data_IF_039613628026
#
_entry.id   IF_039613628026
#
_cell.length_a   1.000
_cell.length_b   1.000
_cell.length_c   1.000
_cell.angle_alpha   90.00
_cell.angle_beta   90.00
_cell.angle_gamma   90.00
#
_symmetry.space_group_name_H-M   'P 1'
#
loop_
_entity.id
_entity.type
_entity.pdbx_description
1 polymer ?
#
# COMPACT_ATOMS: atom_id res chain seq x y z
N UNK A 1 21.69 6.02 -6.93
CA UNK A 1 21.86 7.85 -6.80
C UNK A 1 21.51 8.45 -5.41
N UNK A 2 20.98 7.84 -4.64
CA UNK A 2 21.00 8.03 -3.20
C UNK A 2 22.27 7.91 -1.94
N UNK A 3 23.11 7.07 -2.54
CA UNK A 3 24.53 6.99 -1.89
C UNK A 3 25.32 8.57 -2.55
N UNK A 4 24.90 9.41 -3.12
CA UNK A 4 25.82 10.09 -4.21
C UNK A 4 25.57 11.68 -3.28
N UNK A 5 24.07 11.70 -2.83
CA UNK A 5 23.61 12.85 -2.46
C UNK A 5 23.21 12.36 -1.39
N UNK A 6 23.87 12.33 0.18
CA UNK A 6 23.20 12.40 1.43
C UNK A 6 22.59 13.41 2.03
N UNK A 7 22.94 14.94 1.36
CA UNK A 7 22.16 16.25 1.58
C UNK A 7 20.90 15.82 1.22
N UNK A 8 20.03 15.09 0.28
CA UNK A 8 18.92 14.80 0.04
C UNK A 8 17.75 13.70 0.84
N UNK A 9 18.42 12.92 1.62
CA UNK A 9 18.28 12.04 2.32
C UNK A 9 17.61 12.78 3.50
N UNK A 10 16.26 12.62 3.98
CA UNK A 10 15.53 13.73 4.63
C UNK A 10 14.92 14.94 4.26
N UNK A 11 14.95 15.00 2.70
CA UNK A 11 14.36 16.90 2.45
C UNK A 11 12.68 15.70 2.20
N UNK A 12 12.64 14.98 1.46
CA UNK A 12 11.24 14.21 1.08
C UNK A 12 10.65 14.10 2.81
N UNK A 13 11.21 13.75 3.66
CA UNK A 13 10.36 13.00 5.01
C UNK A 13 10.39 14.92 5.69
N UNK A 14 10.71 15.65 5.71
CA UNK A 14 10.61 16.80 6.22
C UNK A 14 9.77 17.91 5.29
N UNK A 15 9.50 17.18 3.48
CA UNK A 15 8.26 17.82 3.37
C UNK A 15 6.79 17.39 3.67
N UNK A 16 7.26 15.92 3.42
CA UNK A 16 5.96 15.25 3.44
C UNK A 16 5.47 15.37 5.46
N UNK A 17 6.68 15.54 6.15
CA UNK A 17 6.42 15.82 7.22
C UNK A 17 5.56 17.25 7.74
N UNK A 18 5.61 18.41 7.08
CA UNK A 18 5.49 19.69 7.24
C UNK A 18 4.12 19.78 6.20
N UNK A 19 3.48 18.79 5.32
CA UNK A 19 2.50 18.43 4.70
C UNK A 19 1.40 17.54 5.29
N UNK A 20 2.28 17.07 6.46
CA UNK A 20 1.26 16.23 7.22
C UNK A 20 0.65 16.81 8.67
N UNK A 21 1.57 17.42 8.58
CA UNK A 21 1.24 18.44 10.57
C UNK A 21 0.29 19.68 10.06
N UNK A 22 -0.51 19.88 8.84
CA UNK A 22 -1.37 20.51 8.44
C UNK A 22 -2.94 19.19 8.79
N UNK A 23 -2.62 18.28 8.37
CA UNK A 23 -3.53 17.20 8.83
C UNK A 23 -4.20 17.47 10.12
N UNK A 24 -3.15 17.19 10.85
CA UNK A 24 -4.15 17.23 11.93
C UNK A 24 -5.02 18.18 12.85
N UNK A 25 -5.20 19.36 12.15
CA UNK A 25 -5.94 20.20 12.40
C UNK A 25 -7.21 20.19 11.86
N UNK A 26 -7.25 19.24 10.39
CA UNK A 26 -8.43 19.12 9.57
C UNK A 26 -8.52 17.67 9.42
N UNK A 27 -9.98 16.59 9.71
CA UNK A 27 -9.88 15.39 9.36
C UNK A 27 -9.52 15.37 7.82
N UNK A 28 -8.38 14.71 7.74
CA UNK A 28 -7.81 14.26 6.93
C UNK A 28 -7.82 13.10 6.27
N UNK A 29 -8.34 12.21 4.65
CA UNK A 29 -8.22 11.06 4.35
C UNK A 29 -6.79 10.87 3.74
N UNK A 30 -5.90 10.31 4.37
CA UNK A 30 -5.00 9.63 3.16
C UNK A 30 -5.10 8.77 2.57
N UNK A 31 -4.48 8.61 1.27
CA UNK A 31 -4.67 7.57 0.36
C UNK A 31 -3.07 6.81 0.18
N UNK A 32 -2.91 5.73 -0.07
CA UNK A 32 -1.62 5.37 -0.08
C UNK A 32 -1.69 4.18 -1.27
N UNK A 33 -1.12 4.30 -2.00
CA UNK A 33 -0.40 2.94 -2.90
C UNK A 33 0.62 2.34 -2.50
N UNK A 34 0.39 0.98 -1.72
CA UNK A 34 1.60 0.75 -0.82
C UNK A 34 2.39 -0.22 -1.86
N UNK A 35 1.54 -0.63 -3.39
CA UNK A 35 2.80 -1.17 -4.29
C UNK A 35 3.43 -0.23 -5.03
N UNK A 36 3.06 1.35 -5.31
CA UNK A 36 3.68 2.17 -5.89
C UNK A 36 3.44 2.04 -7.28
N UNK A 37 3.05 0.94 -8.15
CA UNK A 37 2.49 0.96 -9.31
C UNK A 37 1.47 -0.38 -9.72
N UNK A 38 1.18 -0.18 -10.71
CA UNK A 38 0.36 -0.98 -11.15
C UNK A 38 1.02 -2.29 -11.47
N UNK A 39 0.93 -3.76 -11.23
CA UNK A 39 1.26 -4.99 -10.96
C UNK A 39 1.55 -5.31 -12.73
N UNK A 40 2.61 -5.68 -13.02
CA UNK A 40 2.68 -6.36 -14.59
C UNK A 40 3.66 -7.86 -13.88
N UNK A 41 3.67 -9.08 -15.20
CA UNK A 41 4.43 -10.47 -14.24
C UNK A 41 6.30 -9.58 -14.95
N UNK A 42 6.18 -8.88 -15.48
CA UNK A 42 7.65 -7.81 -15.91
C UNK A 42 8.80 -7.44 -14.93
N UNK A 43 6.89 -6.53 -13.43
CA UNK A 43 7.84 -6.06 -12.72
C UNK A 43 8.20 -7.35 -11.59
N UNK A 44 6.85 -7.97 -11.58
CA UNK A 44 7.16 -8.93 -10.42
C UNK A 44 8.55 -9.72 -10.29
N UNK A 45 8.74 -10.46 -11.79
CA UNK A 45 10.50 -10.76 -12.02
C UNK A 45 11.19 -9.92 -11.57
N UNK A 46 11.05 -8.83 -12.22
CA UNK A 46 12.42 -7.83 -11.51
C UNK A 46 12.11 -7.75 -10.47
N UNK A 47 11.41 -7.33 -9.49
CA UNK A 47 11.16 -6.82 -8.04
C UNK A 47 11.16 -8.44 -7.24
N UNK A 48 11.39 -9.40 -7.76
CA UNK A 48 11.46 -10.68 -6.94
C UNK A 48 10.12 -10.86 -6.40
N UNK A 49 9.27 -10.49 -6.20
CA UNK A 49 8.01 -10.52 -5.48
C UNK A 49 7.68 -11.71 -4.89
N UNK A 50 7.47 -12.10 -3.48
CA UNK A 50 6.92 -13.25 -3.10
C UNK A 50 5.69 -13.46 -3.23
N UNK A 51 5.26 -12.39 -3.48
CA UNK A 51 3.31 -12.81 -4.27
C UNK A 51 2.94 -13.25 -5.39
N UNK A 52 1.97 -13.77 -5.43
CA UNK A 52 1.51 -13.97 -6.76
C UNK A 52 1.02 -13.36 -7.97
N UNK A 53 -0.03 -12.46 -7.10
CA UNK A 53 -0.66 -11.56 -7.76
C UNK A 53 -0.46 -9.71 -7.33
N UNK A 54 0.55 -9.73 -6.94
CA UNK A 54 0.87 -8.34 -5.89
C UNK A 54 2.65 -8.30 -5.85
N UNK A 55 2.58 -6.56 -5.89
CA UNK A 55 4.48 -6.65 -6.10
C UNK A 55 4.72 -6.15 -4.35
N UNK A 56 5.54 -6.46 -4.37
CA UNK A 56 6.60 -6.21 -2.88
C UNK A 56 6.06 -4.55 -2.32
N UNK A 57 5.32 -4.86 -1.11
CA UNK A 57 5.05 -3.64 -0.60
C UNK A 57 5.58 -2.26 -0.16
N UNK A 58 5.64 -1.18 -0.15
CA UNK A 58 6.40 -0.08 0.15
C UNK A 58 6.31 0.66 1.39
N UNK A 59 6.79 -0.34 2.36
CA UNK A 59 6.15 0.18 3.83
C UNK A 59 6.89 1.21 4.54
N UNK A 60 7.25 2.10 3.94
CA UNK A 60 7.70 3.60 4.59
C UNK A 60 6.73 4.60 4.17
N UNK A 61 6.02 4.96 3.44
CA UNK A 61 4.87 5.94 2.75
C UNK A 61 4.25 5.47 3.91
N UNK A 62 2.83 4.34 4.08
CA UNK A 62 2.44 3.85 5.30
C UNK A 62 2.75 4.45 6.67
N UNK A 63 4.32 4.06 7.08
CA UNK A 63 4.56 3.95 8.37
C UNK A 63 4.57 5.67 8.40
N UNK A 64 5.17 6.33 7.38
CA UNK A 64 4.93 7.68 7.97
C UNK A 64 4.00 8.30 8.18
N UNK A 65 3.08 7.97 7.37
CA UNK A 65 1.37 8.73 7.49
C UNK A 65 0.88 8.38 8.95
N UNK A 66 0.90 7.21 9.09
CA UNK A 66 0.43 6.63 10.50
C UNK A 66 1.23 7.35 11.71
N UNK A 67 2.72 7.47 11.64
CA UNK A 67 3.63 8.48 12.18
C UNK A 67 2.89 9.71 12.37
N UNK A 68 2.71 10.22 11.23
CA UNK A 68 2.35 11.50 11.45
C UNK A 68 1.35 12.03 11.57
N UNK A 69 0.21 11.32 11.61
CA UNK A 69 -1.34 11.39 12.26
C UNK A 69 -1.45 11.07 13.69
N UNK A 70 -0.54 10.03 13.89
CA UNK A 70 -0.20 9.40 15.31
C UNK A 70 -1.78 8.81 15.95
N UNK A 71 -1.85 9.51 17.23
CA UNK A 71 -3.29 9.16 18.15
C UNK A 71 -4.04 9.77 17.11
N UNK A 72 -4.50 10.58 16.08
CA UNK A 72 -5.38 11.23 15.84
C UNK A 72 -5.84 10.44 14.37
N UNK A 73 -5.39 9.30 14.34
CA UNK A 73 -5.78 8.27 13.51
C UNK A 73 -7.08 7.32 13.45
N UNK A 74 -8.41 7.91 13.14
CA UNK A 74 -9.16 6.94 13.32
C UNK A 74 -9.54 5.30 12.85
N UNK A 75 -9.32 5.16 11.96
CA UNK A 75 -9.76 3.89 11.42
C UNK A 75 -8.58 3.75 9.63
N UNK A 76 -8.22 2.47 9.42
CA UNK A 76 -7.30 2.24 8.68
C UNK A 76 -8.49 1.54 7.43
N UNK A 77 -8.62 2.00 6.31
CA UNK A 77 -9.48 1.13 5.43
C UNK A 77 -8.44 0.31 4.06
N UNK A 78 -8.49 -0.84 4.34
CA UNK A 78 -7.99 -1.80 3.54
C UNK A 78 -8.39 -1.94 2.19
N UNK A 79 -8.32 -1.42 1.03
CA UNK A 79 -8.74 -1.50 -0.19
C UNK A 79 -8.24 -1.97 -1.13
N UNK A 80 -8.47 -3.66 -1.39
CA UNK A 80 -8.32 -4.25 -2.67
C UNK A 80 -8.88 -4.19 -4.30
N UNK A 81 -8.80 -3.50 -5.22
CA UNK A 81 -9.55 -3.20 -6.54
C UNK A 81 -9.11 -4.51 -7.67
N UNK A 82 -9.46 -5.43 -7.79
CA UNK A 82 -9.70 -6.36 -8.84
C UNK A 82 -10.40 -6.18 -10.09
N UNK A 83 -10.04 -6.69 -11.17
CA UNK A 83 -10.41 -6.92 -12.73
C UNK A 83 -10.55 -7.66 -13.24
N UNK A 84 -11.15 -9.21 -12.65
CA UNK A 84 -10.85 -10.49 -12.90
C UNK A 84 -10.79 -11.09 -14.55
N UNK A 85 -11.63 -10.04 -15.28
CA UNK A 85 -11.60 -10.80 -16.81
C UNK A 85 -11.00 -9.60 -17.67
N UNK A 86 -10.31 -8.53 -16.82
CA UNK A 86 -10.18 -7.32 -17.66
C UNK A 86 -8.24 -6.86 -16.62
N UNK A 87 -7.86 -8.08 -16.61
CA UNK A 87 -6.67 -8.18 -15.50
C UNK A 87 -5.26 -6.82 -16.32
N UNK A 88 -5.42 -7.53 -17.91
CA UNK A 88 -4.43 -6.67 -18.76
C UNK A 88 -4.14 -5.03 -18.54
N UNK A 89 -5.75 -4.60 -19.29
CA UNK A 89 -5.85 -3.41 -19.49
C UNK A 89 -6.71 -2.57 -18.89
N UNK A 90 -7.61 -2.90 -17.61
CA UNK A 90 -8.93 -2.43 -17.18
C UNK A 90 -9.22 -0.63 -17.23
N UNK A 91 -8.35 0.12 -17.47
CA UNK A 91 -8.50 1.59 -17.56
C UNK A 91 -8.87 1.44 -19.44
N UNK A 92 -8.09 0.82 -20.07
CA UNK A 92 -8.68 1.10 -21.75
C UNK A 92 -10.10 0.59 -21.95
N UNK A 93 -9.99 -1.17 -21.54
CA UNK A 93 -11.21 -1.77 -21.48
C UNK A 93 -12.56 -1.11 -20.90
N UNK A 94 -12.56 -0.18 -19.71
CA UNK A 94 -13.41 0.90 -19.18
C UNK A 94 -13.91 1.65 -20.27
N UNK A 95 -12.73 2.59 -20.70
CA UNK A 95 -13.17 3.83 -21.67
C UNK A 95 -13.91 3.43 -23.20
N UNK A 96 -13.52 1.53 -23.26
CA UNK A 96 -14.28 1.28 -24.71
C UNK A 96 -15.28 0.73 -24.55
N UNK A 97 -16.05 0.73 -23.11
CA UNK A 97 -16.90 -0.27 -23.10
C UNK A 97 -16.62 -1.54 -22.84
N UNK A 98 -15.89 -2.44 -22.73
CA UNK A 98 -15.29 -3.94 -22.47
C UNK A 98 -15.31 -4.37 -21.09
N UNK A 99 -14.99 -3.35 -20.29
CA UNK A 99 -15.09 -3.94 -18.90
C UNK A 99 -16.62 -4.53 -18.29
N UNK A 100 -16.03 -5.42 -17.86
CA UNK A 100 -17.08 -6.98 -17.42
C UNK A 100 -17.60 -6.62 -16.12
N UNK A 101 -16.56 -6.72 -14.90
CA UNK A 101 -16.32 -6.82 -13.59
C UNK A 101 -15.46 -6.12 -12.91
N UNK A 102 -15.88 -5.50 -11.93
CA UNK A 102 -15.05 -4.87 -10.97
C UNK A 102 -15.22 -5.23 -9.94
N UNK A 103 -14.09 -6.16 -8.86
CA UNK A 103 -14.65 -6.38 -7.53
C UNK A 103 -13.50 -5.42 -6.68
N UNK A 104 -14.29 -4.91 -5.56
CA UNK A 104 -14.00 -4.24 -4.51
C UNK A 104 -13.84 -4.83 -3.03
N UNK A 105 -12.62 -4.86 -2.70
CA UNK A 105 -12.85 -5.31 -0.98
C UNK A 105 -12.65 -4.47 -0.24
N UNK A 106 -13.08 -4.43 0.86
CA UNK A 106 -12.94 -3.51 1.70
C UNK A 106 -12.73 -3.86 2.99
N UNK A 107 -11.93 -3.58 3.76
CA UNK A 107 -11.69 -4.21 5.22
C UNK A 107 -10.99 -2.75 6.33
N UNK A 108 -11.89 -3.07 7.65
CA UNK A 108 -11.43 -1.94 8.08
C UNK A 108 -9.97 -2.49 9.17
N UNK A 109 -9.05 -2.05 8.98
CA UNK A 109 -7.76 -2.83 9.93
C UNK A 109 -7.57 -2.08 11.38
N UNK A 110 -7.71 -2.44 12.51
CA UNK A 110 -7.50 -1.83 14.02
C UNK A 110 -5.97 -1.68 13.41
N UNK A 111 -5.56 -0.28 14.05
CA UNK A 111 -4.28 0.10 14.42
C UNK A 111 -4.62 0.03 15.76
N UNK A 112 -3.69 -0.52 15.93
CA UNK A 112 -3.09 -1.11 17.47
C UNK A 112 -1.96 -0.40 17.90
N UNK A 113 -1.45 -0.05 18.81
CA UNK A 113 -0.26 0.68 19.26
C UNK A 113 0.67 0.42 18.96
N UNK A 114 1.12 -1.24 18.74
CA UNK A 114 2.12 -1.12 17.99
C UNK A 114 2.50 -0.74 16.60
N UNK A 115 1.65 -0.07 15.80
CA UNK A 115 1.46 0.21 14.85
C UNK A 115 2.31 1.83 14.76
N UNK A 116 2.31 2.38 16.29
CA UNK A 116 2.54 3.54 16.18
C UNK A 116 4.65 3.60 16.86
N UNK A 117 5.24 4.52 15.96
CA UNK A 117 6.85 4.20 16.18
C UNK A 117 7.49 4.55 15.13
N UNK A 118 8.78 4.87 15.31
CA UNK A 118 9.53 5.58 14.53
C UNK A 118 9.96 4.54 13.47
N UNK A 119 9.51 4.24 12.06
CA UNK A 119 9.96 3.34 10.91
C UNK A 119 11.55 3.72 10.63
N UNK A 120 11.84 5.12 10.88
CA UNK A 120 13.50 5.71 10.57
C UNK A 120 14.43 5.04 11.49
N UNK A 121 13.99 5.68 12.43
CA UNK A 121 15.30 5.00 13.43
C UNK A 121 14.95 4.32 14.17
N UNK A 122 13.73 2.98 14.52
CA UNK A 122 14.12 2.35 15.19
C UNK A 122 13.53 1.16 14.47
N UNK A 123 14.95 -0.06 14.33
CA UNK A 123 15.22 -0.71 13.88
C UNK A 123 14.35 -1.94 14.45
N UNK A 124 13.66 -2.38 15.68
CA UNK A 124 12.53 -3.43 15.92
C UNK A 124 11.55 -2.85 15.83
N UNK A 125 11.09 -1.78 15.23
CA UNK A 125 10.03 -0.79 15.67
C UNK A 125 9.35 -1.39 13.83
N UNK A 126 10.71 -1.14 13.25
CA UNK A 126 10.56 -1.41 11.45
C UNK A 126 10.12 -3.02 11.28
N UNK A 127 11.04 -3.85 12.42
CA UNK A 127 10.68 -5.20 11.52
C UNK A 127 9.46 -5.81 11.77
N UNK A 128 8.98 -5.23 13.34
CA UNK A 128 7.27 -5.40 13.42
C UNK A 128 6.28 -4.88 12.58
N UNK A 129 6.71 -3.92 11.75
CA UNK A 129 5.53 -3.20 11.42
C UNK A 129 5.61 -4.05 9.95
N UNK A 130 6.94 -3.89 9.40
CA UNK A 130 7.16 -5.06 8.08
C UNK A 130 6.37 -6.47 7.74
N UNK A 131 6.06 -7.03 9.01
CA UNK A 131 5.82 -8.19 9.53
C UNK A 131 4.35 -7.77 9.63
N UNK A 132 3.96 -6.99 10.29
CA UNK A 132 2.49 -7.16 10.28
C UNK A 132 1.96 -6.54 8.92
N UNK A 133 2.38 -5.86 7.83
CA UNK A 133 2.38 -5.25 6.60
C UNK A 133 2.39 -6.56 5.47
N UNK A 134 3.52 -7.08 5.73
CA UNK A 134 3.43 -8.78 5.11
C UNK A 134 2.54 -9.70 5.44
N UNK A 135 2.08 -9.49 6.48
CA UNK A 135 0.67 -10.68 6.93
C UNK A 135 -0.55 -10.03 6.02
N UNK A 136 -0.84 -8.81 6.28
CA UNK A 136 -1.69 -7.99 5.26
C UNK A 136 -1.92 -8.57 3.62
N UNK A 137 -0.26 -8.40 3.51
CA UNK A 137 -0.17 -8.73 1.88
C UNK A 137 -0.48 -9.65 1.37
N UNK A 138 0.09 -11.29 2.26
CA UNK A 138 -0.07 -12.35 2.34
C UNK A 138 -1.33 -12.66 1.81
N UNK A 139 -2.47 -12.21 3.21
CA UNK A 139 -3.88 -12.51 2.84
C UNK A 139 -4.26 -11.94 1.91
N UNK A 140 -3.89 -10.39 1.01
CA UNK A 140 -4.65 -9.93 -0.19
C UNK A 140 -4.07 -10.82 -1.09
N UNK A 141 -3.52 -11.40 -1.53
CA UNK A 141 -2.45 -12.17 -2.90
C UNK A 141 -3.34 -13.40 -2.61
N UNK A 142 -3.80 -14.46 -1.05
CA UNK A 142 -4.70 -14.92 -1.27
C UNK A 142 -6.01 -14.61 -1.92
N UNK A 143 -6.54 -13.71 -1.20
CA UNK A 143 -8.16 -13.43 -1.71
C UNK A 143 -7.83 -12.82 -2.90
N UNK A 144 -6.96 -12.01 -3.78
CA UNK A 144 -6.67 -12.23 -5.05
C UNK A 144 -6.98 -13.64 -5.96
N UNK A 145 -6.26 -14.51 -5.57
CA UNK A 145 -6.35 -16.10 -6.10
C UNK A 145 -7.54 -16.66 -6.18
N UNK A 146 -8.60 -16.49 -5.16
CA UNK A 146 -9.62 -16.85 -4.86
C UNK A 146 -10.75 -15.96 -5.66
N UNK A 147 -10.87 -14.77 -6.09
CA UNK A 147 -11.46 -13.67 -6.58
C UNK A 147 -11.36 -14.27 -8.59
N UNK A 148 -10.25 -14.55 -8.65
CA UNK A 148 -9.54 -14.41 -9.93
C UNK A 148 -9.88 -16.25 -10.14
N UNK A 149 -9.90 -17.21 -9.40
CA UNK A 149 -10.31 -18.42 -9.67
C UNK A 149 -11.87 -18.60 -9.58
N UNK A 150 -12.49 -17.85 -9.37
CA UNK A 150 -14.28 -17.39 -9.52
C UNK A 150 -14.67 -17.02 -10.68
N UNK A 151 -14.01 -16.56 -11.36
CA UNK A 151 -14.20 -15.62 -12.48
C UNK A 151 -13.61 -16.64 -13.56
N UNK A 152 -12.97 -17.54 -13.51
CA UNK A 152 -13.01 -18.75 -14.30
C UNK A 152 -13.62 -20.02 -14.58
N UNK A 153 -14.58 -20.00 -13.64
CA UNK A 153 -15.75 -21.06 -13.64
C UNK A 153 -17.17 -20.15 -14.28
#
# INVERSE_FOLDING_TARGET
YLLRHPERRGKDVETTRRSCEKFRAHPTTIVNFVEGSRFTEEKQQQTRSPYQNLLAPKAAGIAMALNVLGSQFDKLLNVTLCYPENNQKPFYDMLSGRLTRVVVRVSLETVTEELHGDYVNDKNFKRRFQRWLNRLWEEKDRQLTEIMQQAEK
#
